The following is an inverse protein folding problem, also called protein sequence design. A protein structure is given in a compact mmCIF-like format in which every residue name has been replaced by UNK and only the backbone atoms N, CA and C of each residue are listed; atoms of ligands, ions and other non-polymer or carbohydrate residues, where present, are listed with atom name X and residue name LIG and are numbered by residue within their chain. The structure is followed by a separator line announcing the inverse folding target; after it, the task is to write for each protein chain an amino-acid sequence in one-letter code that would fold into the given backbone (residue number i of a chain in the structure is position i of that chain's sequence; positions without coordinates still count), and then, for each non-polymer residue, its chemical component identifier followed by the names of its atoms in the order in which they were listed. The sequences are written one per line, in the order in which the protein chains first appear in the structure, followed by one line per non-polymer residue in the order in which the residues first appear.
data_IF_750367398464
#
_entry.id   IF_750367398464
#
_cell.length_a   1.000
_cell.length_b   1.000
_cell.length_c   1.000
_cell.angle_alpha   90.00
_cell.angle_beta   90.00
_cell.angle_gamma   90.00
#
_symmetry.space_group_name_H-M   'P 1'
#
loop_
_entity.id
_entity.type
_entity.pdbx_description
1 polymer ?
#
# COMPACT_ATOMS: atom_id res chain seq x y z
N UNK A 1 -5.36 19.35 11.45
CA UNK A 1 -5.56 18.23 11.65
C UNK A 1 -4.32 17.08 12.61
N UNK A 2 -3.98 17.45 13.58
CA UNK A 2 -2.82 16.94 14.05
C UNK A 2 -1.94 15.31 14.05
N UNK A 3 -1.37 15.23 13.36
CA UNK A 3 -0.71 13.67 13.63
C UNK A 3 -1.18 12.65 14.72
N UNK A 4 -1.24 13.10 15.49
CA UNK A 4 -1.76 12.30 16.48
C UNK A 4 -2.84 11.31 16.35
N UNK A 5 -3.72 12.17 15.90
CA UNK A 5 -5.61 11.40 15.30
C UNK A 5 -5.27 10.49 14.82
N UNK A 6 -3.95 9.82 14.05
CA UNK A 6 -3.68 8.71 12.88
C UNK A 6 -3.32 7.56 13.86
N UNK A 7 -4.15 6.49 13.76
CA UNK A 7 -3.59 5.48 14.16
C UNK A 7 -2.92 4.70 13.35
N UNK A 8 -1.48 4.18 12.80
CA UNK A 8 -0.63 3.40 12.20
C UNK A 8 -1.16 1.92 12.10
N UNK A 9 -2.05 1.53 11.15
CA UNK A 9 -2.30 -0.31 11.07
C UNK A 9 -1.68 -0.73 9.35
N UNK A 10 -1.89 -2.27 8.99
CA UNK A 10 -1.88 -3.10 8.51
C UNK A 10 -2.64 -3.48 7.62
N UNK A 11 -3.57 -3.49 6.84
CA UNK A 11 -4.71 -4.18 6.56
C UNK A 11 -4.09 -5.31 5.74
N UNK A 12 -4.90 -6.51 6.60
CA UNK A 12 -4.35 -7.68 5.59
C UNK A 12 -5.81 -8.34 5.09
N UNK A 13 -6.13 -7.61 3.68
CA UNK A 13 -7.05 -7.52 2.61
C UNK A 13 -7.02 -8.84 1.74
N UNK A 14 -6.35 -9.65 1.86
CA UNK A 14 -6.44 -11.37 1.33
C UNK A 14 -7.85 -11.72 1.15
N UNK A 15 -8.35 -12.22 0.18
CA UNK A 15 -9.72 -12.43 -0.25
C UNK A 15 -11.05 -11.32 0.44
N UNK A 16 -10.30 -10.75 1.14
CA UNK A 16 -11.75 -9.32 1.43
C UNK A 16 -11.97 -8.66 0.68
N UNK A 17 -13.37 -8.46 -0.05
CA UNK A 17 -14.31 -7.33 -0.82
C UNK A 17 -13.38 -6.19 -0.37
N UNK A 18 -13.11 -5.61 -1.23
CA UNK A 18 -13.05 -3.60 -1.34
C UNK A 18 -13.53 -3.44 -1.95
N UNK A 19 -14.08 -1.78 -2.26
CA UNK A 19 -14.51 -1.40 -3.92
C UNK A 19 -13.85 0.01 -3.89
N UNK A 20 -13.73 0.33 -5.13
CA UNK A 20 -12.77 1.63 -5.98
C UNK A 20 -14.11 2.20 -6.20
N UNK A 21 -14.49 3.75 -6.00
CA UNK A 21 -15.27 4.21 -6.94
C UNK A 21 -14.58 5.45 -7.63
N UNK A 22 -14.67 4.89 -9.36
CA UNK A 22 -14.01 5.79 -9.93
C UNK A 22 -13.55 5.21 -10.79
N UNK A 23 -13.49 5.41 -12.69
CA UNK A 23 -12.81 4.52 -13.29
C UNK A 23 -11.26 5.37 -13.82
N UNK A 24 -10.95 6.65 -13.55
CA UNK A 24 -9.69 7.32 -13.59
C UNK A 24 -8.22 6.61 -13.24
N UNK A 25 -7.21 7.23 -13.78
CA UNK A 25 -5.62 6.83 -13.36
C UNK A 25 -5.19 6.51 -12.41
N UNK A 26 -6.26 7.38 -11.28
CA UNK A 26 -6.13 7.38 -9.91
C UNK A 26 -7.04 6.23 -9.86
N UNK A 27 -7.46 5.42 -9.59
CA UNK A 27 -8.59 4.73 -9.29
C UNK A 27 -7.82 3.26 -10.31
N UNK A 28 -7.14 3.44 -11.17
CA UNK A 28 -6.40 2.32 -11.56
C UNK A 28 -5.12 1.92 -10.45
N UNK A 29 -4.55 2.86 -10.65
CA UNK A 29 -3.19 2.53 -9.39
C UNK A 29 -3.52 2.25 -8.24
N UNK A 30 -4.57 2.68 -7.51
CA UNK A 30 -5.35 2.04 -6.57
C UNK A 30 -6.15 0.82 -6.60
N UNK A 31 -6.67 0.43 -7.65
CA UNK A 31 -6.99 -1.12 -7.63
C UNK A 31 -5.76 -1.67 -7.46
N UNK A 32 -4.92 -1.29 -8.32
CA UNK A 32 -3.88 -2.25 -8.65
C UNK A 32 -2.99 -2.58 -7.38
N UNK A 33 -2.97 -1.72 -6.26
CA UNK A 33 -2.24 -1.80 -5.37
C UNK A 33 -3.39 -2.75 -4.48
N UNK A 34 -4.77 -2.95 -4.43
CA UNK A 34 -5.61 -3.18 -3.52
C UNK A 34 -5.39 -4.81 -3.98
N UNK A 35 -5.06 -5.08 -5.08
CA UNK A 35 -4.90 -6.53 -6.00
C UNK A 35 -3.69 -7.47 -5.43
N UNK A 36 -2.94 -6.27 -5.18
CA UNK A 36 -1.57 -7.04 -5.06
C UNK A 36 -1.32 -7.32 -3.29
N UNK A 37 -2.33 -6.58 -3.03
CA UNK A 37 -2.61 -7.45 -1.37
C UNK A 37 -3.49 -8.52 -0.86
N UNK A 38 -3.85 -8.92 -2.68
CA UNK A 38 -4.93 -10.16 -2.76
C UNK A 38 -6.69 -9.69 -2.31
N UNK A 39 -7.11 -8.76 -2.56
CA UNK A 39 -8.28 -8.26 -1.93
C UNK A 39 -9.17 -8.94 -3.73
N UNK A 40 -10.51 -8.98 -3.31
CA UNK A 40 -10.98 -8.75 -4.01
C UNK A 40 -11.83 -7.33 -4.87
N UNK A 41 -11.51 -6.91 -5.49
CA UNK A 41 -11.64 -5.64 -5.88
C UNK A 41 -12.93 -5.46 -6.78
N UNK A 42 -13.66 -4.84 -6.41
CA UNK A 42 -14.65 -4.05 -7.02
C UNK A 42 -14.78 -3.07 -7.53
N UNK A 43 -14.70 -2.83 -8.72
CA UNK A 43 -14.28 -1.21 -9.69
C UNK A 43 -15.83 -0.51 -9.74
N UNK A 44 -16.50 0.19 -9.83
CA UNK A 44 -18.27 1.07 -9.61
C UNK A 44 -17.47 1.98 -10.64
N UNK A 45 -17.81 2.49 -12.12
CA UNK A 45 -17.27 3.73 -12.81
C UNK A 45 -18.35 3.32 -14.08
N UNK A 46 -19.00 4.78 -14.67
CA UNK A 46 -19.27 4.54 -15.88
C UNK A 46 -18.55 4.38 -16.63
N UNK A 47 -17.12 5.04 -16.71
CA UNK A 47 -16.17 4.38 -17.95
C UNK A 47 -15.03 4.26 -16.85
N UNK A 48 -14.02 3.52 -17.72
CA UNK A 48 -12.79 3.15 -16.73
C UNK A 48 -11.66 3.22 -18.08
N UNK A 49 -10.57 3.22 -17.28
CA UNK A 49 -9.40 3.01 -18.53
C UNK A 49 -9.29 1.65 -18.49
N UNK A 50 -8.34 1.62 -20.07
CA UNK A 50 -8.11 0.66 -20.87
C UNK A 50 -7.71 -0.69 -20.17
N UNK A 51 -7.10 -0.56 -19.08
CA UNK A 51 -6.40 -1.18 -18.36
C UNK A 51 -6.99 -1.67 -17.57
N UNK A 52 -8.30 -1.04 -16.47
CA UNK A 52 -9.29 -1.24 -15.57
C UNK A 52 -9.86 -2.44 -16.34
N UNK A 53 -10.34 -2.35 -17.62
CA UNK A 53 -11.21 -3.29 -18.51
C UNK A 53 -10.62 -3.91 -18.85
N UNK A 54 -9.22 -3.94 -19.37
CA UNK A 54 -8.65 -5.50 -19.13
C UNK A 54 -8.30 -6.58 -17.94
N UNK A 55 -8.33 -5.77 -16.72
CA UNK A 55 -8.36 -6.70 -15.86
C UNK A 55 -9.82 -6.94 -15.44
N UNK A 56 -10.74 -6.23 -15.56
CA UNK A 56 -12.25 -6.66 -15.38
C UNK A 56 -12.54 -8.19 -16.35
N UNK A 57 -12.32 -7.98 -18.05
CA UNK A 57 -12.23 -8.55 -18.84
C UNK A 57 -11.26 -9.86 -18.56
N UNK A 58 -10.33 -10.29 -17.72
CA UNK A 58 -9.16 -11.14 -17.34
C UNK A 58 -10.15 -11.46 -16.05
N UNK A 59 -11.18 -11.06 -15.32
CA UNK A 59 -11.59 -11.77 -14.08
C UNK A 59 -10.91 -11.32 -12.88
N UNK A 60 -9.87 -10.85 -13.02
CA UNK A 60 -8.83 -10.47 -12.06
C UNK A 60 -9.47 -9.10 -10.72
N UNK A 61 -10.84 -8.58 -11.45
CA UNK A 61 -11.56 -7.64 -10.64
C UNK A 61 -13.17 -7.72 -11.46
N UNK A 62 -13.79 -6.93 -10.76
CA UNK A 62 -15.44 -7.17 -11.12
C UNK A 62 -14.83 -4.87 -11.47
N UNK A 63 -15.41 -5.14 -12.89
CA UNK A 63 -16.02 -3.78 -13.19
C UNK A 63 -17.47 -3.50 -13.14
N UNK A 64 -17.97 -2.59 -12.74
CA UNK A 64 -19.11 -2.53 -13.21
C UNK A 64 -19.40 -1.27 -13.64
N UNK A 65 -19.92 -1.39 -14.89
CA UNK A 65 -19.74 -0.10 -16.14
C UNK A 65 -21.24 1.52 -15.69
N UNK A 66 -21.36 1.70 -14.44
CA UNK A 66 -22.25 2.62 -13.60
C UNK A 66 -21.86 3.85 -12.92
N UNK A 67 -22.73 4.43 -12.37
CA UNK A 67 -22.57 5.06 -11.54
C UNK A 67 -22.84 4.51 -10.10
N UNK A 68 -22.33 4.85 -8.95
CA UNK A 68 -22.59 4.25 -7.48
C UNK A 68 -23.47 4.57 -7.07
N UNK A 69 -23.79 3.43 -6.15
CA UNK A 69 -25.27 3.29 -5.08
C UNK A 69 -24.59 2.49 -3.75
N UNK A 70 -25.37 3.27 -2.85
CA UNK A 70 -25.21 2.94 -1.79
C UNK A 70 -25.10 1.63 -1.08
N UNK A 71 -25.77 0.77 -1.89
CA UNK A 71 -25.81 -0.99 -1.55
C UNK A 71 -24.37 -1.28 -2.19
N UNK A 72 -23.83 -0.83 -2.64
CA UNK A 72 -22.33 -1.35 -3.21
C UNK A 72 -21.35 -1.50 -2.26
N UNK A 73 -21.52 -0.79 -1.01
CA UNK A 73 -20.77 -0.96 0.17
C UNK A 73 -21.57 -2.02 0.90
N UNK A 74 -22.37 -3.13 0.68
CA UNK A 74 -22.30 -4.02 0.98
C UNK A 74 -21.76 -4.93 1.62
N UNK A 75 -21.13 -5.77 2.76
CA UNK A 75 -20.10 -6.86 2.82
C UNK A 75 -18.99 -6.36 2.45
N UNK A 76 -18.63 -4.69 2.04
CA UNK A 76 -16.95 -4.30 1.75
C UNK A 76 -16.32 -4.35 3.48
N UNK A 77 -15.23 -4.21 3.11
CA UNK A 77 -14.54 -3.93 4.07
C UNK A 77 -13.73 -2.76 4.65
N UNK A 78 -13.49 -2.04 2.65
CA UNK A 78 -12.21 -0.67 2.78
C UNK A 78 -12.61 -0.21 0.77
N UNK A 79 -13.14 1.24 1.47
CA UNK A 79 -13.60 1.96 0.06
C UNK A 79 -12.13 2.75 -0.15
N UNK A 80 -12.49 2.74 -1.39
CA UNK A 80 -11.48 4.38 -1.89
C UNK A 80 -12.28 4.77 -3.37
N UNK A 81 -12.44 6.34 -2.61
CA UNK A 81 -13.10 7.35 -3.56
C UNK A 81 -12.08 7.81 -5.02
N UNK A 82 -12.01 8.06 -5.97
CA UNK A 82 -11.17 8.62 -7.31
C UNK A 82 -12.03 8.92 -8.29
N UNK A 83 -13.74 9.33 -7.92
CA UNK A 83 -14.27 10.16 -9.11
C UNK A 83 -13.51 10.93 -9.77
N UNK A 84 -12.92 11.67 -9.34
CA UNK A 84 -12.75 13.15 -9.83
C UNK A 84 -13.99 14.48 -9.47
N UNK A 85 -15.13 13.67 -8.89
CA UNK A 85 -16.18 14.79 -8.47
C UNK A 85 -16.56 14.75 -7.03
N UNK A 86 -16.24 15.90 -6.11
CA UNK A 86 -16.39 16.12 -5.02
C UNK A 86 -17.34 15.36 -4.32
N UNK A 87 -18.07 15.90 -4.90
CA UNK A 87 -20.04 15.52 -4.87
C UNK A 87 -19.95 14.13 -4.29
N UNK A 88 -19.45 12.84 -5.18
CA UNK A 88 -19.83 11.77 -5.30
C UNK A 88 -18.48 11.35 -4.01
N UNK A 89 -17.61 11.59 -4.42
CA UNK A 89 -16.60 11.07 -3.12
C UNK A 89 -17.15 11.51 -2.04
N UNK A 90 -17.74 12.59 -1.54
CA UNK A 90 -17.93 12.95 -0.40
C UNK A 90 -19.42 11.75 0.27
N UNK A 91 -20.79 11.97 -0.79
CA UNK A 91 -21.45 10.94 -0.83
C UNK A 91 -20.94 9.68 -0.93
N UNK A 92 -20.03 8.57 -1.40
CA UNK A 92 -19.31 8.03 -1.03
C UNK A 92 -18.93 7.25 1.24
N UNK A 93 -17.83 8.18 0.91
CA UNK A 93 -17.70 8.61 2.29
C UNK A 93 -18.75 8.70 3.12
N UNK A 94 -19.58 9.40 3.41
CA UNK A 94 -20.57 9.94 4.22
C UNK A 94 -21.48 8.02 4.17
N UNK A 95 -22.23 7.59 3.42
CA UNK A 95 -22.23 6.25 3.06
C UNK A 95 -21.66 5.06 4.14
N UNK A 96 -19.98 5.15 3.91
CA UNK A 96 -19.19 4.39 4.41
C UNK A 96 -18.86 4.46 6.30
N UNK A 97 -19.44 5.49 6.42
CA UNK A 97 -19.51 6.26 7.59
C UNK A 97 -20.17 5.35 8.43
N UNK A 98 -21.69 5.60 7.86
CA UNK A 98 -22.83 5.13 8.27
C UNK A 98 -22.63 3.40 8.49
N UNK A 99 -22.21 2.84 7.45
CA UNK A 99 -21.52 1.38 7.85
C UNK A 99 -20.73 1.33 8.26
N UNK A 100 -19.56 1.84 9.21
CA UNK A 100 -18.18 1.37 9.88
C UNK A 100 -17.40 0.83 8.76
N UNK A 101 -17.48 1.17 7.80
CA UNK A 101 -16.48 0.56 6.59
C UNK A 101 -15.31 1.97 6.49
N UNK A 102 -13.96 1.86 6.32
CA UNK A 102 -12.93 2.38 6.19
C UNK A 102 -13.11 2.87 5.09
N UNK A 103 -13.34 4.48 4.70
CA UNK A 103 -12.96 5.39 3.20
C UNK A 103 -11.54 6.03 3.60
N UNK A 104 -10.82 6.22 2.47
CA UNK A 104 -9.95 7.11 1.42
C UNK A 104 -10.77 8.06 0.74
N UNK A 105 -11.08 9.33 1.48
CA UNK A 105 -11.70 10.37 -0.12
C UNK A 105 -10.05 10.74 -0.52
N UNK A 106 -10.88 10.67 -2.06
CA UNK A 106 -9.54 10.99 -2.95
C UNK A 106 -9.22 12.83 -3.09
N UNK A 107 -11.23 13.60 -3.16
CA UNK A 107 -11.11 14.64 -2.88
C UNK A 107 -11.15 15.64 -1.46
N UNK A 108 -10.98 14.72 -0.51
CA UNK A 108 -11.39 15.64 0.76
C UNK A 108 -10.31 14.54 1.71
N UNK A 109 -9.03 14.56 2.10
CA UNK A 109 -7.85 13.92 2.79
C UNK A 109 -8.08 13.88 4.36
N UNK A 110 -9.10 15.19 4.73
CA UNK A 110 -9.76 15.40 6.05
C UNK A 110 -10.74 15.18 6.48
N UNK A 111 -11.77 14.90 5.57
CA UNK A 111 -12.99 14.12 5.36
C UNK A 111 -12.74 12.44 5.59
N UNK A 112 -11.23 12.12 5.59
CA UNK A 112 -10.97 10.49 5.17
C UNK A 112 -11.00 9.89 6.51
N UNK A 113 -11.97 8.35 6.71
CA UNK A 113 -11.62 8.04 7.55
C UNK A 113 -10.30 7.04 7.64
N UNK A 114 -9.73 6.65 6.29
CA UNK A 114 -8.51 6.05 6.69
C UNK A 114 -7.38 6.98 5.41
N UNK A 115 -6.25 6.96 5.35
CA UNK A 115 -5.40 7.33 5.14
C UNK A 115 -4.44 6.41 4.08
N UNK A 116 -3.96 6.62 3.30
CA UNK A 116 -3.32 6.01 2.31
C UNK A 116 -1.57 6.58 2.11
N UNK A 117 -0.76 5.71 3.16
CA UNK A 117 0.58 6.36 3.18
C UNK A 117 1.49 6.11 1.36
N UNK A 118 2.52 7.09 1.47
CA UNK A 118 3.54 6.72 0.57
C UNK A 118 4.35 5.19 0.65
N UNK A 119 3.76 4.32 0.06
CA UNK A 119 4.54 3.14 0.09
C UNK A 119 5.82 2.45 -0.91
N UNK A 120 6.52 2.33 0.13
CA UNK A 120 8.00 1.17 -1.27
C UNK A 120 7.90 0.11 -0.45
N UNK A 121 8.70 -1.28 -1.27
CA UNK A 121 8.72 -3.02 -1.19
C UNK A 121 10.25 -2.67 -1.31
N UNK A 122 11.02 -3.09 -0.36
CA UNK A 122 12.81 -3.91 -0.57
C UNK A 122 12.50 -4.80 -0.04
N UNK A 123 12.71 -5.86 -0.86
CA UNK A 123 12.82 -7.14 -0.74
C UNK A 123 11.42 -7.83 -0.02
N UNK A 124 11.17 -8.28 1.81
CA UNK A 124 10.14 -8.66 1.97
C UNK A 124 9.86 -7.15 2.97
N UNK A 125 10.61 -6.20 2.90
CA UNK A 125 10.02 -5.32 3.65
C UNK A 125 9.29 -4.34 3.19
N UNK A 126 7.73 -3.84 3.66
CA UNK A 126 6.97 -2.84 3.24
C UNK A 126 7.00 -1.37 3.75
N UNK A 127 7.24 -0.26 3.35
CA UNK A 127 8.00 0.67 4.19
C UNK A 127 6.22 1.34 3.89
N UNK A 128 5.98 1.99 4.80
CA UNK A 128 4.69 3.09 4.69
C UNK A 128 4.83 4.21 5.29
N UNK A 129 4.92 5.55 4.75
CA UNK A 129 5.23 6.66 5.50
C UNK A 129 3.76 7.73 5.31
N UNK A 130 3.26 8.07 6.69
CA UNK A 130 2.65 8.99 6.37
C UNK A 130 3.30 10.39 7.44
N UNK A 131 3.41 11.34 6.55
CA UNK A 131 3.98 12.70 7.06
C UNK A 131 3.56 13.64 7.19
N UNK A 132 2.29 13.95 8.01
CA UNK A 132 1.30 15.38 8.32
C UNK A 132 0.52 15.59 7.54
N UNK A 133 -0.26 14.81 6.33
CA UNK A 133 -0.93 15.61 5.15
C UNK A 133 0.05 16.04 4.23
N UNK A 134 1.32 16.06 4.27
CA UNK A 134 2.08 16.10 2.98
C UNK A 134 2.64 15.15 2.21
N UNK A 135 2.02 15.00 1.08
CA UNK A 135 2.65 14.02 -0.37
C UNK A 135 4.13 13.89 -0.29
N UNK A 136 4.45 15.06 -0.18
CA UNK A 136 5.82 15.10 -1.17
C UNK A 136 6.68 14.65 -0.15
N UNK A 137 6.59 15.29 0.97
CA UNK A 137 7.10 14.95 2.35
C UNK A 137 7.71 13.19 2.39
N UNK A 138 6.29 12.55 2.45
CA UNK A 138 6.25 10.74 2.75
C UNK A 138 6.54 10.82 1.76
N UNK A 139 6.84 11.03 0.43
CA UNK A 139 7.63 9.89 -0.41
C UNK A 139 8.58 10.35 -0.56
N UNK A 140 9.32 11.77 -0.10
CA UNK A 140 10.75 11.69 0.34
C UNK A 140 11.14 11.08 1.22
N UNK A 141 10.69 10.54 2.55
CA UNK A 141 11.31 10.22 3.86
C UNK A 141 11.02 8.60 2.96
N UNK A 142 10.19 7.95 2.44
CA UNK A 142 9.85 6.43 1.89
C UNK A 142 11.08 6.47 0.90
N UNK A 143 11.74 7.06 0.03
CA UNK A 143 12.85 6.91 -1.01
C UNK A 143 13.74 7.29 0.01
N UNK A 144 13.87 8.36 0.91
CA UNK A 144 15.20 7.98 1.65
C UNK A 144 15.28 6.72 2.44
N UNK A 145 14.30 5.97 3.21
CA UNK A 145 14.24 4.89 3.50
C UNK A 145 14.39 3.67 2.95
N UNK A 146 13.81 3.21 1.32
CA UNK A 146 13.84 2.40 0.87
C UNK A 146 15.50 2.44 0.20
N UNK A 147 16.10 3.46 -0.21
CA UNK A 147 17.75 3.41 -0.87
C UNK A 147 18.53 3.23 0.42
N UNK A 148 18.25 3.72 2.07
CA UNK A 148 19.33 3.23 2.94
C UNK A 148 19.20 1.63 2.88
N UNK A 149 18.20 0.88 2.86
CA UNK A 149 18.40 -0.18 2.58
C UNK A 149 18.34 -1.24 1.65
N UNK A 150 18.34 -0.49 0.43
CA UNK A 150 18.98 -0.98 -1.00
C UNK A 150 20.39 -0.69 -1.08
N UNK A 151 20.95 0.10 -0.28
CA UNK A 151 22.51 0.53 -0.40
C UNK A 151 22.91 -0.61 1.14
N UNK A 152 22.24 -0.90 1.98
CA UNK A 152 22.63 -1.99 3.73
C UNK A 152 23.14 -0.96 4.61
N UNK A 153 22.64 0.57 4.28
CA UNK A 153 22.98 1.34 5.59
C UNK A 153 21.42 1.38 6.97
N UNK A 154 21.02 0.26 6.48
CA UNK A 154 19.62 -0.04 7.40
C UNK A 154 19.43 -1.39 7.10
N UNK A 155 19.43 -2.05 8.35
CA UNK A 155 19.48 -3.47 7.96
C UNK A 155 18.48 -4.38 7.58
N UNK A 156 18.66 -5.26 6.70
CA UNK A 156 17.17 -5.80 5.90
C UNK A 156 17.00 -7.20 6.64
N UNK A 157 18.31 -7.61 7.33
CA UNK A 157 18.38 -9.44 8.06
C UNK A 157 17.54 -9.59 8.58
N UNK A 158 16.31 -10.93 8.10
CA UNK A 158 15.39 -11.44 9.44
C UNK A 158 16.43 -11.90 10.60
N UNK A 159 15.64 -11.17 11.23
CA UNK A 159 16.34 -12.12 12.89
C UNK A 159 15.59 -13.54 12.59
N UNK A 160 16.56 -14.70 12.88
CA UNK A 160 16.25 -15.52 12.93
C UNK A 160 15.57 -16.07 14.21
N UNK A 161 13.98 -16.62 13.96
CA UNK A 161 13.11 -17.44 15.15
C UNK A 161 13.53 -18.64 15.26
N UNK A 162 13.54 -19.06 16.68
CA UNK A 162 13.61 -20.72 16.39
C UNK A 162 12.30 -20.99 15.91
N UNK A 163 12.09 -22.62 15.15
CA UNK A 163 10.44 -23.16 14.68
C UNK A 163 9.85 -23.63 15.85
N UNK A 164 9.13 -24.06 15.89
CA UNK A 164 8.17 -24.28 16.25
C UNK A 164 8.58 -25.50 17.90
N UNK A 165 9.61 -25.98 17.06
CA UNK A 165 10.04 -26.74 18.02
C UNK A 165 11.44 -26.05 18.87
N UNK A 166 11.36 -25.31 18.94
CA UNK A 166 12.87 -24.68 19.57
C UNK A 166 14.16 -24.72 18.30
N UNK A 167 13.63 -25.24 17.77
CA UNK A 167 15.26 -25.40 16.63
C UNK A 167 15.32 -24.21 16.05
N UNK A 168 16.55 -23.77 15.92
CA UNK A 168 17.12 -22.86 15.48
C UNK A 168 17.74 -23.17 13.89
N UNK A 169 17.72 -22.33 12.56
CA UNK A 169 17.80 -22.40 11.28
C UNK A 169 19.37 -22.81 11.38
N UNK A 170 19.85 -23.28 10.58
CA UNK A 170 21.77 -23.48 10.22
C UNK A 170 22.14 -22.08 10.30
N UNK A 171 23.00 -22.10 10.84
CA UNK A 171 23.50 -20.63 10.63
C UNK A 171 24.43 -20.93 9.21
N UNK A 172 24.64 -20.01 8.62
CA UNK A 172 25.15 -19.75 7.59
C UNK A 172 26.62 -18.55 7.52
N UNK A 173 28.02 -19.16 6.71
CA UNK A 173 28.92 -17.87 7.06
C UNK A 173 29.02 -17.43 4.97
N UNK A 174 29.27 -15.71 5.71
CA UNK A 174 29.38 -15.83 3.95
C UNK A 174 31.03 -14.76 4.72
N UNK A 175 31.73 -15.16 3.67
CA UNK A 175 33.20 -14.63 3.70
C UNK A 175 33.12 -13.19 2.21
N UNK A 176 33.64 -11.81 3.14
CA UNK A 176 33.20 -10.27 2.86
C UNK A 176 34.67 -9.96 2.41
N UNK A 177 34.96 -9.61 1.41
CA UNK A 177 36.27 -8.94 1.05
C UNK A 177 36.35 -7.45 1.51
N UNK A 178 37.22 -7.07 2.04
CA UNK A 178 37.47 -5.69 2.24
C UNK A 178 37.65 -5.16 1.56
N UNK A 179 38.04 -5.32 0.35
CA UNK A 179 38.58 -4.25 -0.64
C UNK A 179 40.39 -4.02 -0.52
N UNK A 180 40.77 -2.95 -0.53
CA UNK A 180 41.82 -2.04 -0.82
C UNK A 180 42.15 -0.92 0.17
N UNK A 181 41.70 -1.55 1.38
CA UNK A 181 41.23 -0.62 2.83
C UNK A 181 40.30 0.50 2.82
N UNK A 182 39.70 0.73 2.04
CA UNK A 182 38.75 2.03 1.84
C UNK A 182 37.50 1.71 1.94
N UNK A 183 36.82 1.70 3.29
CA UNK A 183 35.06 1.34 3.66
C UNK A 183 34.25 1.64 2.38
N UNK A 184 34.35 2.59 1.70
CA UNK A 184 33.94 3.08 0.49
C UNK A 184 33.37 2.10 -0.90
N UNK A 185 34.80 1.36 -0.53
CA UNK A 185 34.94 0.20 -1.61
C UNK A 185 34.37 -1.07 -1.60
N UNK A 186 33.62 -1.35 -0.47
CA UNK A 186 32.59 -2.17 0.15
C UNK A 186 31.99 -2.40 -0.93
N UNK A 187 31.03 -3.50 -1.41
CA UNK A 187 30.23 -3.65 -2.38
C UNK A 187 28.46 -4.12 -1.57
N UNK A 188 27.70 -3.36 -1.94
CA UNK A 188 26.23 -3.24 -1.80
C UNK A 188 26.09 -4.56 -1.01
N UNK A 189 26.70 -5.76 -1.61
CA UNK A 189 26.00 -6.99 -1.21
C UNK A 189 27.14 -7.38 -0.36
N UNK A 190 28.09 -6.99 0.03
CA UNK A 190 29.48 -6.94 0.96
C UNK A 190 28.71 -6.95 2.70
N UNK A 191 28.20 -5.14 2.02
CA UNK A 191 27.39 -4.38 3.48
C UNK A 191 26.42 -5.14 3.86
N UNK A 192 25.25 -5.68 2.90
CA UNK A 192 24.18 -6.30 3.44
C UNK A 192 24.49 -7.39 4.33
N UNK A 193 25.23 -7.64 3.72
CA UNK A 193 26.01 -9.46 4.68
C UNK A 193 26.46 -9.40 5.89
N UNK A 194 27.26 -7.89 6.36
CA UNK A 194 27.36 -7.50 7.75
C UNK A 194 26.69 -6.69 8.27
N UNK A 195 25.86 -6.22 8.13
CA UNK A 195 24.17 -5.96 9.08
C UNK A 195 23.44 -6.92 9.27
#
# INVERSE_FOLDING_TARGET
MAIQDIYPTALRLLGRPVLVVGGGPVAERRAKGLLDAGAKVTVVAPVATETLQGLGASGLLTWEAREYRTPDLDGVWFVQTATGTSAVDTQVAADAEAQRIWCVNASDHEASAAWTPAVAVVDDVKIAINAGGDPRRAMALRNAVATALETGDLPLRRHRKPDVNGKTPAGSVALVGGGPGDSGLITVRGRRLLG
#
